data_IF_587457061134
#
_entry.id   IF_587457061134
#
_cell.length_a   1.000
_cell.length_b   1.000
_cell.length_c   1.000
_cell.angle_alpha   90.00
_cell.angle_beta   90.00
_cell.angle_gamma   90.00
#
_symmetry.space_group_name_H-M   'P 1'
#
loop_
_entity.id
_entity.type
_entity.pdbx_description
1 polymer ?
#
# COMPACT_ATOMS: atom_id res chain seq x y z
N UNK A 1 40.88 35.38 7.92
CA UNK A 1 39.45 35.45 9.25
C UNK A 1 38.71 34.36 8.26
N UNK A 2 38.29 33.24 8.58
CA UNK A 2 37.70 32.04 7.19
C UNK A 2 36.13 32.37 7.27
N UNK A 3 35.52 32.77 6.39
CA UNK A 3 34.32 32.89 5.72
C UNK A 3 33.83 31.96 6.77
N UNK A 4 32.78 31.94 7.00
CA UNK A 4 31.33 30.91 7.51
C UNK A 4 30.78 30.71 6.77
N UNK A 5 30.76 29.37 5.93
CA UNK A 5 30.03 28.50 4.83
C UNK A 5 28.40 28.76 5.65
N UNK A 6 27.39 29.44 5.32
CA UNK A 6 26.40 29.36 5.74
C UNK A 6 25.34 27.98 5.28
N UNK A 7 24.95 27.10 6.04
CA UNK A 7 24.65 26.05 5.60
C UNK A 7 23.37 26.42 4.40
N UNK A 8 23.20 25.67 3.65
CA UNK A 8 22.23 25.73 2.42
C UNK A 8 20.83 25.65 3.33
N UNK A 9 20.23 26.43 2.75
CA UNK A 9 18.67 26.71 3.75
C UNK A 9 17.93 25.75 3.18
N UNK A 10 17.64 24.03 3.80
CA UNK A 10 16.59 23.50 3.31
C UNK A 10 15.13 24.02 2.89
N UNK A 11 14.69 23.56 1.53
CA UNK A 11 13.67 24.14 1.32
C UNK A 11 12.50 23.37 2.05
N UNK A 12 11.59 24.34 2.00
CA UNK A 12 10.20 24.61 3.50
C UNK A 12 9.80 23.11 2.67
N UNK A 13 9.88 22.14 4.00
CA UNK A 13 8.89 20.86 3.46
C UNK A 13 7.73 21.32 3.41
N UNK A 14 6.54 20.97 2.34
CA UNK A 14 5.79 21.42 2.06
C UNK A 14 4.77 20.98 2.83
N UNK A 15 4.66 21.23 4.36
CA UNK A 15 3.96 20.77 5.14
C UNK A 15 1.79 20.41 4.70
N UNK A 16 1.23 21.21 3.38
CA UNK A 16 0.63 20.72 2.61
C UNK A 16 0.25 19.18 2.17
N UNK A 17 1.22 18.90 1.28
CA UNK A 17 1.26 17.55 1.05
C UNK A 17 1.44 16.51 2.11
N UNK A 18 2.21 16.72 3.29
CA UNK A 18 2.39 16.06 4.18
C UNK A 18 0.97 16.17 4.94
N UNK A 19 0.20 16.76 5.01
CA UNK A 19 -1.20 16.66 5.40
C UNK A 19 -1.77 15.94 4.59
N UNK A 20 -2.02 16.47 3.31
CA UNK A 20 -2.68 15.42 2.74
C UNK A 20 -2.62 14.12 2.66
N UNK A 21 -1.17 13.42 2.21
CA UNK A 21 -1.15 12.33 2.55
C UNK A 21 -1.35 11.49 3.74
N UNK A 22 -1.52 12.46 4.45
CA UNK A 22 -2.12 11.46 5.99
C UNK A 22 -3.63 11.76 6.14
N UNK A 23 -4.13 12.36 4.97
CA UNK A 23 -5.54 12.21 5.29
C UNK A 23 -5.92 10.99 4.56
N UNK A 24 -5.39 11.14 3.30
CA UNK A 24 -5.62 10.10 2.39
C UNK A 24 -5.21 8.43 2.60
N UNK A 25 -4.01 8.10 3.93
CA UNK A 25 -3.80 7.29 4.68
C UNK A 25 -4.83 6.93 5.30
N UNK A 26 -5.32 8.51 6.24
CA UNK A 26 -7.03 7.64 6.75
C UNK A 26 -8.35 6.98 6.03
N UNK A 27 -7.93 8.02 5.04
CA UNK A 27 -9.20 7.21 3.79
C UNK A 27 -8.88 5.68 3.86
N UNK A 28 -7.63 5.51 3.53
CA UNK A 28 -7.65 3.65 3.44
C UNK A 28 -8.14 2.91 4.21
N UNK A 29 -7.42 3.63 5.67
CA UNK A 29 -7.75 3.16 6.63
C UNK A 29 -9.72 2.74 6.68
N UNK A 30 -10.42 3.62 6.83
CA UNK A 30 -11.72 4.13 6.68
C UNK A 30 -12.29 3.24 5.82
N UNK A 31 -12.03 3.24 4.55
CA UNK A 31 -12.07 2.11 3.61
C UNK A 31 -12.31 0.99 3.59
N UNK A 32 -10.71 -0.06 4.41
CA UNK A 32 -10.48 -1.15 4.94
C UNK A 32 -11.62 -1.14 5.99
N UNK A 33 -11.34 -0.71 6.78
CA UNK A 33 -12.76 -1.11 7.78
C UNK A 33 -13.71 -1.11 7.31
N UNK A 34 -14.61 0.27 6.02
CA UNK A 34 -16.05 -0.24 5.68
C UNK A 34 -16.47 -1.76 5.23
N UNK A 35 -15.18 -1.96 4.11
CA UNK A 35 -15.35 -3.41 3.56
C UNK A 35 -15.41 -4.26 4.57
N UNK A 36 -14.46 -4.06 5.60
CA UNK A 36 -14.74 -5.25 6.33
C UNK A 36 -16.13 -5.53 7.07
N UNK A 37 -16.74 -4.50 7.96
CA UNK A 37 -18.40 -4.24 8.48
C UNK A 37 -19.29 -4.80 7.26
N UNK A 38 -19.22 -4.89 5.63
CA UNK A 38 -20.39 -4.82 4.52
C UNK A 38 -20.66 -3.41 3.67
N UNK A 39 -19.52 -2.93 3.52
CA UNK A 39 -19.30 -2.23 2.33
C UNK A 39 -18.34 -3.55 0.73
N UNK A 40 -18.70 -3.16 -0.32
CA UNK A 40 -17.81 -3.86 -0.99
C UNK A 40 -16.54 -3.77 -1.16
N UNK A 41 -16.00 -5.31 -1.60
CA UNK A 41 -14.69 -4.70 -1.60
C UNK A 41 -13.86 -6.23 -1.06
N UNK A 42 -12.39 -6.52 -1.51
CA UNK A 42 -11.98 -7.34 -0.99
C UNK A 42 -10.89 -7.10 0.65
N UNK A 43 -11.09 -7.84 1.66
CA UNK A 43 -10.61 -7.96 2.67
C UNK A 43 -10.12 -9.21 3.07
N UNK A 44 -9.11 -9.28 4.06
CA UNK A 44 -8.95 -10.36 5.04
C UNK A 44 -9.95 -11.14 5.36
N UNK A 45 -10.31 -10.16 6.51
CA UNK A 45 -11.33 -10.44 7.86
C UNK A 45 -12.42 -9.77 7.18
N UNK A 46 -13.33 -10.28 7.41
CA UNK A 46 -15.21 -9.42 7.55
C UNK A 46 -15.94 -10.12 8.85
N UNK A 47 -16.74 -9.22 8.74
CA UNK A 47 -17.72 -8.95 9.90
C UNK A 47 -18.62 -8.19 9.00
N UNK A 48 -19.00 -8.96 8.16
CA UNK A 48 -20.34 -7.88 7.19
C UNK A 48 -21.71 -7.88 8.53
N UNK A 49 -22.03 -6.47 8.61
CA UNK A 49 -23.41 -6.14 9.25
C UNK A 49 -24.51 -7.15 8.22
N UNK A 50 -25.88 -7.32 9.21
CA UNK A 50 -27.15 -7.69 8.07
C UNK A 50 -28.13 -6.20 7.94
N UNK A 51 -27.95 -5.38 8.11
CA UNK A 51 -28.42 -4.30 7.94
C UNK A 51 -28.32 -3.77 6.45
N UNK A 52 -29.05 -3.88 5.35
CA UNK A 52 -29.26 -3.57 3.98
C UNK A 52 -28.75 -1.98 3.61
N UNK A 53 -29.32 -1.14 4.74
CA UNK A 53 -28.97 0.42 4.78
C UNK A 53 -27.48 0.82 5.18
N UNK A 54 -27.18 0.37 5.67
CA UNK A 54 -25.76 -0.32 6.10
C UNK A 54 -24.78 -0.51 5.48
N UNK A 55 -25.06 -1.48 4.81
CA UNK A 55 -24.30 -2.04 3.29
C UNK A 55 -24.44 -1.01 2.10
N UNK A 56 -25.11 -0.37 2.23
CA UNK A 56 -25.14 0.56 0.78
C UNK A 56 -24.54 1.63 1.11
N UNK A 57 -24.78 2.40 2.15
CA UNK A 57 -24.29 3.68 2.87
C UNK A 57 -22.78 3.59 2.63
N UNK A 58 -22.12 2.13 3.53
CA UNK A 58 -20.64 2.00 3.51
C UNK A 58 -19.95 1.79 2.30
N UNK A 59 -21.03 0.72 0.96
CA UNK A 59 -20.02 0.74 -0.53
C UNK A 59 -20.26 1.89 -1.17
N UNK A 60 -21.10 3.21 -1.00
CA UNK A 60 -21.09 3.93 -1.72
C UNK A 60 -20.09 4.90 -1.15
N UNK A 61 -19.59 5.13 0.04
CA UNK A 61 -18.86 5.80 1.00
C UNK A 61 -17.33 4.89 0.04
N UNK A 62 -17.41 3.87 -0.13
CA UNK A 62 -16.05 2.81 -0.70
C UNK A 62 -15.69 4.04 -2.06
N UNK A 63 -17.39 3.60 -2.59
CA UNK A 63 -16.96 3.96 -4.45
C UNK A 63 -16.59 5.35 -4.74
N UNK A 64 -16.99 6.16 -3.92
CA UNK A 64 -16.42 7.90 -3.78
C UNK A 64 -15.03 8.18 -3.03
N UNK A 65 -14.76 7.15 -2.55
CA UNK A 65 -13.27 7.39 -2.11
C UNK A 65 -12.78 6.66 -3.36
N UNK A 66 -12.68 5.49 -3.69
CA UNK A 66 -12.48 4.61 -4.49
C UNK A 66 -11.68 5.77 -5.51
N UNK A 67 -12.71 6.69 -6.08
CA UNK A 67 -12.76 7.54 -7.21
C UNK A 67 -11.56 8.53 -7.22
N UNK A 68 -10.97 8.84 -6.54
CA UNK A 68 -9.77 9.62 -5.84
C UNK A 68 -8.84 9.09 -5.51
N UNK A 69 -9.12 8.70 -4.33
CA UNK A 69 -7.59 8.20 -3.26
C UNK A 69 -6.48 8.02 -3.77
N UNK A 70 -6.43 6.72 -4.48
CA UNK A 70 -5.26 5.67 -4.90
C UNK A 70 -4.90 6.95 -6.20
N UNK A 71 -5.62 7.87 -7.32
CA UNK A 71 -5.60 8.45 -7.90
C UNK A 71 -4.83 9.91 -7.39
N UNK A 72 -5.12 10.53 -6.46
CA UNK A 72 -4.01 10.97 -5.91
C UNK A 72 -2.73 10.40 -5.13
N UNK A 73 -2.51 9.50 -4.64
CA UNK A 73 -1.06 8.97 -4.18
C UNK A 73 -0.47 8.52 -5.55
N UNK A 74 -0.91 8.10 -6.64
CA UNK A 74 -0.40 8.24 -7.97
C UNK A 74 0.09 9.50 -8.28
N UNK A 75 -0.44 10.40 -8.41
CA UNK A 75 -0.12 11.89 -8.79
C UNK A 75 0.59 12.48 -8.12
N UNK A 76 0.42 12.18 -6.61
CA UNK A 76 1.56 12.56 -5.47
C UNK A 76 3.29 11.50 -6.16
N UNK A 77 3.02 10.69 -6.27
CA UNK A 77 4.01 9.94 -5.85
C UNK A 77 4.90 10.07 -7.45
N UNK A 78 4.19 9.96 -8.57
CA UNK A 78 4.46 10.92 -10.06
C UNK A 78 4.83 12.45 -10.27
N UNK A 79 4.68 12.99 -9.18
CA UNK A 79 5.43 14.80 -9.40
C UNK A 79 6.25 14.52 -8.81
N UNK A 80 6.86 14.04 -7.76
CA UNK A 80 8.08 13.61 -7.25
C UNK A 80 9.65 12.86 -8.13
N UNK A 81 8.86 12.05 -8.70
CA UNK A 81 9.62 10.88 -9.19
C UNK A 81 10.71 11.89 -10.40
N UNK A 82 10.55 12.38 -11.34
CA UNK A 82 11.80 13.33 -12.05
C UNK A 82 12.80 13.53 -11.22
N UNK A 83 12.53 15.05 -10.27
CA UNK A 83 13.25 15.61 -9.06
C UNK A 83 14.25 14.36 -8.50
N UNK A 84 13.34 13.15 -7.82
CA UNK A 84 14.20 11.76 -7.36
C UNK A 84 15.37 11.28 -8.09
N UNK A 85 14.87 11.16 -9.41
CA UNK A 85 15.71 10.44 -10.47
C UNK A 85 16.85 11.62 -10.60
N UNK A 86 16.26 12.76 -11.32
CA UNK A 86 17.77 13.71 -11.49
C UNK A 86 18.69 13.70 -10.51
N UNK A 87 18.15 13.87 -9.06
CA UNK A 87 19.11 13.66 -7.96
C UNK A 87 20.14 12.58 -7.66
N UNK A 88 19.80 10.90 -8.02
CA UNK A 88 20.16 10.06 -7.64
C UNK A 88 20.50 9.30 -8.77
N UNK A 89 20.31 9.80 -10.19
CA UNK A 89 20.53 9.17 -11.57
C UNK A 89 19.75 7.86 -11.46
N UNK A 90 19.20 7.38 -12.84
CA UNK A 90 18.67 5.79 -12.92
C UNK A 90 19.12 4.85 -11.78
N UNK A 91 20.55 4.00 -11.88
CA UNK A 91 20.70 3.22 -10.80
C UNK A 91 20.49 3.24 -9.46
N UNK A 92 20.43 4.64 -8.88
CA UNK A 92 20.40 5.41 -7.88
C UNK A 92 19.18 5.41 -7.14
N UNK A 93 18.46 5.80 -7.89
CA UNK A 93 16.97 5.90 -7.98
C UNK A 93 16.09 4.32 -8.11
N UNK A 94 16.18 3.50 -8.92
CA UNK A 94 15.82 1.98 -8.90
C UNK A 94 16.21 1.02 -7.78
N UNK A 95 17.72 1.51 -7.35
CA UNK A 95 18.00 0.45 -5.68
C UNK A 95 17.35 0.83 -4.98
N UNK A 96 16.81 2.26 -4.53
CA UNK A 96 16.78 2.77 -3.73
C UNK A 96 14.64 2.69 -3.35
N UNK A 97 14.37 2.39 -4.82
CA UNK A 97 12.44 2.19 -5.04
C UNK A 97 12.67 0.53 -4.85
N UNK A 98 13.33 -0.16 -5.20
CA UNK A 98 13.82 -1.66 -4.56
C UNK A 98 13.48 -1.88 -3.23
N UNK A 99 14.52 -1.06 -3.00
CA UNK A 99 14.78 -1.92 -1.21
C UNK A 99 13.93 -1.32 -0.45
N UNK A 100 13.46 0.26 -0.75
CA UNK A 100 11.92 0.61 0.11
C UNK A 100 10.68 0.05 -0.15
N UNK A 101 10.20 -0.38 -1.65
CA UNK A 101 9.16 -0.94 -1.61
C UNK A 101 8.90 -2.57 -2.19
N UNK A 102 9.91 -2.97 -2.71
CA UNK A 102 10.01 -4.60 -3.24
C UNK A 102 10.75 -5.34 -1.77
N UNK A 103 11.62 -5.01 -0.91
CA UNK A 103 11.23 -5.75 0.13
C UNK A 103 10.56 -5.93 1.25
N UNK A 104 9.85 -4.61 0.96
CA UNK A 104 8.35 -4.61 1.74
C UNK A 104 7.34 -5.89 1.01
N UNK A 105 7.18 -5.11 -0.71
CA UNK A 105 6.69 -6.21 -0.98
C UNK A 105 6.72 -7.50 -1.22
N UNK A 106 8.10 -8.39 -1.13
CA UNK A 106 8.36 -9.43 -1.14
C UNK A 106 7.91 -10.10 0.25
N UNK A 107 8.58 -9.09 1.65
CA UNK A 107 7.97 -9.83 2.76
C UNK A 107 6.82 -9.89 3.26
N UNK A 108 5.60 -8.90 2.65
CA UNK A 108 4.26 -9.00 2.63
C UNK A 108 3.70 -10.26 1.59
N UNK A 109 4.12 -9.99 0.31
CA UNK A 109 3.92 -10.89 -0.32
C UNK A 109 4.06 -12.59 0.04
N UNK A 110 5.01 -12.66 0.86
CA UNK A 110 5.25 -14.21 0.38
C UNK A 110 5.28 -14.69 1.84
N UNK A 111 5.32 -13.80 3.00
CA UNK A 111 4.63 -14.61 4.51
C UNK A 111 3.58 -13.80 4.99
N UNK A 112 3.58 -12.55 5.07
CA UNK A 112 2.39 -12.02 6.08
C UNK A 112 1.08 -12.07 5.31
N UNK A 113 1.06 -12.06 3.60
CA UNK A 113 -0.39 -12.21 3.42
C UNK A 113 -0.89 -13.74 2.70
N UNK A 114 -0.47 -14.64 2.99
CA UNK A 114 -0.85 -16.21 3.35
C UNK A 114 -1.09 -16.23 4.65
N UNK A 115 0.15 -15.88 5.62
CA UNK A 115 -0.58 -15.94 6.83
C UNK A 115 -1.99 -15.05 7.27
N UNK A 116 -2.10 -13.49 6.53
CA UNK A 116 -3.29 -13.15 7.21
C UNK A 116 -4.31 -13.45 6.67
N UNK A 117 -4.26 -14.15 5.34
CA UNK A 117 -5.18 -15.23 4.61
C UNK A 117 -5.75 -16.65 5.57
N UNK A 118 -4.82 -16.88 6.12
CA UNK A 118 -4.58 -18.47 7.06
C UNK A 118 -5.72 -18.10 8.19
N UNK A 119 -4.99 -16.56 9.01
CA UNK A 119 -5.57 -16.41 10.08
C UNK A 119 -7.40 -15.94 10.32
N UNK A 120 -7.52 -15.01 9.03
CA UNK A 120 -9.03 -14.73 8.71
C UNK A 120 -9.84 -15.97 8.43
N UNK A 121 -9.10 -16.93 8.26
CA UNK A 121 -10.07 -18.56 8.16
C UNK A 121 -10.32 -18.78 9.72
N UNK A 122 -9.75 -18.15 10.61
CA UNK A 122 -9.90 -18.49 11.97
C UNK A 122 -11.58 -17.83 12.76
N UNK A 123 -12.11 -16.86 11.67
CA UNK A 123 -13.16 -15.98 12.13
C UNK A 123 -14.17 -16.83 11.39
N UNK A 124 -14.23 -18.14 10.99
CA UNK A 124 -15.15 -18.94 10.27
C UNK A 124 -15.31 -19.69 11.87
N UNK A 125 -17.11 -20.24 11.96
CA UNK A 125 -17.06 -21.41 12.85
C UNK A 125 -16.25 -22.83 12.51
N UNK A 126 -15.87 -22.90 13.50
CA UNK A 126 -14.81 -24.07 13.89
C UNK A 126 -13.20 -23.55 14.63
N UNK A 127 -12.89 -23.40 15.52
CA UNK A 127 -11.87 -22.63 16.19
C UNK A 127 -10.83 -23.61 15.36
N UNK A 128 -10.20 -23.36 14.76
CA UNK A 128 -8.91 -23.39 13.98
C UNK A 128 -7.69 -22.73 14.91
N UNK A 129 -7.37 -23.78 15.71
CA UNK A 129 -5.92 -23.25 16.66
C UNK A 129 -5.00 -22.38 15.76
N UNK A 130 -3.60 -22.40 16.37
CA UNK A 130 -2.50 -21.95 15.71
C UNK A 130 -1.96 -22.83 14.97
N UNK A 131 -1.56 -23.93 15.37
CA UNK A 131 -1.12 -24.92 14.67
C UNK A 131 -1.69 -25.49 13.02
N UNK A 132 -3.46 -25.25 13.54
CA UNK A 132 -4.13 -25.50 11.83
C UNK A 132 -3.18 -24.19 11.46
N UNK A 133 -3.15 -22.57 11.66
CA UNK A 133 -3.16 -21.69 10.96
C UNK A 133 -2.06 -21.68 10.19
N UNK A 134 -0.55 -22.59 11.05
CA UNK A 134 0.50 -22.46 10.62
C UNK A 134 0.72 -23.64 9.47
N UNK A 135 -0.33 -24.91 9.31
CA UNK A 135 -0.46 -25.83 8.53
C UNK A 135 -0.59 -25.27 7.09
N UNK A 136 -2.02 -24.43 7.22
CA UNK A 136 -2.23 -23.92 6.17
C UNK A 136 -1.70 -22.44 5.40
N UNK A 137 -0.88 -22.13 6.29
CA UNK A 137 -0.06 -20.89 5.79
C UNK A 137 1.03 -21.87 5.24
N UNK A 138 1.70 -22.67 5.70
CA UNK A 138 2.50 -23.78 5.10
C UNK A 138 2.05 -24.30 3.42
N UNK A 139 0.76 -24.58 3.72
CA UNK A 139 0.29 -25.01 2.63
C UNK A 139 -0.19 -24.47 1.21
N UNK A 140 -0.40 -22.89 1.66
CA UNK A 140 -0.28 -21.57 0.93
C UNK A 140 1.05 -21.34 0.03
N UNK A 141 2.12 -21.52 1.08
CA UNK A 141 3.46 -20.86 0.32
C UNK A 141 3.52 -22.23 -0.44
N UNK A 142 3.85 -23.48 -0.34
CA UNK A 142 3.54 -24.58 -1.35
C UNK A 142 3.69 -24.34 -3.00
N UNK A 143 2.02 -23.83 -2.30
CA UNK A 143 0.90 -23.72 -3.43
C UNK A 143 1.39 -22.44 -4.18
N UNK A 144 2.96 -21.42 -4.06
CA UNK A 144 3.22 -19.98 -4.17
C UNK A 144 2.01 -19.20 -4.28
N UNK A 145 1.09 -18.97 -3.39
CA UNK A 145 0.03 -18.15 -3.21
C UNK A 145 1.25 -17.03 -2.97
N UNK A 146 0.80 -16.09 -3.70
CA UNK A 146 1.47 -14.47 -3.32
C UNK A 146 -0.14 -13.40 -2.77
N UNK A 147 0.06 -12.82 -2.08
CA UNK A 147 -1.23 -12.09 -1.77
C UNK A 147 -0.62 -10.65 -1.59
N UNK A 148 -0.44 -9.87 -2.42
CA UNK A 148 -0.15 -8.61 -2.04
C UNK A 148 -0.81 -7.40 -1.25
N UNK A 149 -2.27 -7.97 -1.08
CA UNK A 149 -3.53 -7.09 0.15
C UNK A 149 -3.15 -5.77 -0.80
N UNK A 150 -2.99 -5.42 0.24
CA UNK A 150 -2.86 -3.37 0.58
C UNK A 150 -1.45 -2.70 -0.13
N UNK A 151 -0.45 -3.71 -0.48
CA UNK A 151 0.69 -3.36 -1.00
C UNK A 151 0.89 -2.81 -2.35
N UNK A 152 -0.41 -3.43 -2.88
CA UNK A 152 -0.35 -3.64 -4.56
C UNK A 152 -0.55 -2.23 -4.90
N UNK A 153 -0.36 -1.41 -4.43
CA UNK A 153 -0.14 0.30 -4.64
C UNK A 153 1.38 0.48 -4.69
N UNK A 154 2.07 -0.41 -3.57
CA UNK A 154 3.75 -0.33 -3.73
C UNK A 154 4.59 -1.10 -5.11
N UNK A 155 3.73 -1.73 -5.54
CA UNK A 155 4.09 -3.06 -6.43
C UNK A 155 3.46 -2.09 -7.64
N UNK A 156 2.83 -1.33 -8.12
CA UNK A 156 2.43 -0.52 -9.36
C UNK A 156 3.52 1.26 -9.45
N UNK A 157 3.75 1.13 -8.52
CA UNK A 157 4.52 2.15 -8.07
C UNK A 157 6.63 1.79 -9.04
N UNK A 158 6.68 -0.10 -8.41
CA UNK A 158 7.68 -0.01 -9.18
C UNK A 158 7.66 -0.11 -10.40
N UNK A 159 6.60 -0.93 -10.77
CA UNK A 159 6.48 -1.19 -12.37
C UNK A 159 6.55 0.13 -12.87
N UNK A 160 5.78 1.31 -12.54
CA UNK A 160 5.63 2.62 -12.99
C UNK A 160 7.74 3.59 -13.12
N UNK A 161 8.37 3.21 -12.11
CA UNK A 161 9.37 3.60 -11.65
C UNK A 161 10.17 3.35 -12.65
N UNK A 162 10.12 1.84 -12.92
CA UNK A 162 10.69 0.94 -13.58
C UNK A 162 10.67 1.08 -15.12
N UNK A 163 9.38 1.64 -16.06
CA UNK A 163 8.42 1.77 -16.89
C UNK A 163 9.06 3.35 -17.08
N UNK A 164 9.24 4.40 -16.45
CA UNK A 164 9.66 5.69 -16.39
C UNK A 164 11.30 5.99 -16.93
N UNK A 165 12.06 5.19 -16.07
CA UNK A 165 13.37 4.96 -16.35
C UNK A 165 14.03 4.69 -17.71
N UNK A 166 12.99 3.64 -18.08
CA UNK A 166 13.00 2.63 -19.54
C UNK A 166 12.61 3.61 -20.58
N UNK A 167 11.29 4.69 -20.67
CA UNK A 167 11.43 5.47 -21.42
C UNK A 167 11.34 6.74 -21.73
N UNK A 168 12.42 7.29 -20.49
CA UNK A 168 12.45 8.02 -20.77
C UNK A 168 13.78 8.15 -21.21
N UNK A 169 13.66 9.41 -22.40
CA UNK A 169 15.20 9.86 -23.04
C UNK A 169 15.91 10.36 -22.15
N UNK A 170 17.65 9.73 -22.19
CA UNK A 170 18.46 9.61 -21.92
C UNK A 170 19.77 10.92 -22.36
#
# INVERSE_FOLDING_TARGET
MPALQQPAASLPRQAFLDRLRVMLTGLVILHHTAIMHGADGGWFLRFPTDDKGAKVLLTMMCAVDQAFFMGLFFLLAGHFTPSALQRKGAVGFLKDRLLRLGLPLLAFGLLLGPFTASLAGMAAPGHAGLPQVLAQTWARLLAGEVNLGPLWFAYALLLFSVAYVLLRPW
#
